data_IF_216356632719
#
_entry.id   IF_216356632719
#
_cell.length_a   1.000
_cell.length_b   1.000
_cell.length_c   1.000
_cell.angle_alpha   90.00
_cell.angle_beta   90.00
_cell.angle_gamma   90.00
#
_symmetry.space_group_name_H-M   'P 1'
#
loop_
_entity.id
_entity.type
_entity.pdbx_description
1 polymer ?
#
# COMPACT_ATOMS: atom_id res chain seq x y z
N UNK A 1 -1.38 -30.73 -52.02
CA UNK A 1 -2.00 -29.70 -51.62
C UNK A 1 -1.36 -29.34 -50.39
N UNK A 2 -0.59 -28.15 -50.30
CA UNK A 2 -0.04 -27.49 -49.05
C UNK A 2 -0.72 -27.04 -47.95
N UNK A 3 -1.49 -27.31 -47.30
CA UNK A 3 -1.98 -27.05 -46.04
C UNK A 3 -0.86 -26.41 -45.08
N UNK A 4 -1.62 -24.62 -45.43
CA UNK A 4 -0.90 -23.82 -44.32
C UNK A 4 -1.13 -23.28 -43.49
N UNK A 5 -0.19 -24.13 -41.90
CA UNK A 5 -0.69 -24.16 -40.85
C UNK A 5 -0.60 -22.97 -40.48
N UNK A 6 -2.07 -22.30 -39.57
CA UNK A 6 -2.09 -20.70 -39.58
C UNK A 6 -1.86 -21.06 -38.31
N UNK A 7 -0.71 -20.92 -37.90
CA UNK A 7 -0.37 -20.13 -36.20
C UNK A 7 -1.24 -19.15 -35.49
N UNK A 8 -2.25 -19.61 -34.71
CA UNK A 8 -3.27 -18.41 -34.15
C UNK A 8 -1.80 -18.26 -32.42
N UNK A 9 -1.13 -16.89 -33.28
CA UNK A 9 -0.35 -16.43 -32.37
C UNK A 9 -1.48 -15.75 -31.18
N UNK A 10 -1.69 -16.31 -30.43
CA UNK A 10 -2.17 -15.76 -29.13
C UNK A 10 -1.35 -14.93 -27.88
N UNK A 11 -1.40 -13.86 -28.28
CA UNK A 11 -1.39 -12.86 -27.43
C UNK A 11 -2.01 -12.86 -25.92
N UNK A 12 -1.12 -13.70 -25.15
CA UNK A 12 -1.68 -13.73 -23.95
C UNK A 12 -1.48 -12.00 -23.87
N UNK A 13 -2.64 -11.87 -23.47
CA UNK A 13 -3.05 -10.39 -22.77
C UNK A 13 -2.20 -10.59 -21.16
N UNK A 14 -1.40 -11.09 -20.73
CA UNK A 14 -1.22 -11.09 -19.25
C UNK A 14 -1.52 -9.77 -18.53
N UNK A 15 -2.66 -9.85 -18.13
CA UNK A 15 -3.42 -8.21 -17.49
C UNK A 15 -2.86 -8.75 -16.41
N UNK A 16 -1.77 -7.89 -15.86
CA UNK A 16 -1.17 -6.68 -14.76
C UNK A 16 -2.19 -6.53 -14.31
N UNK A 17 -3.06 -7.26 -13.69
CA UNK A 17 -4.14 -7.01 -12.62
C UNK A 17 -2.85 -6.75 -11.43
N UNK A 18 -2.86 -5.33 -11.35
CA UNK A 18 -2.07 -4.48 -10.14
C UNK A 18 -3.02 -4.91 -8.63
N UNK A 19 -2.26 -5.53 -8.43
CA UNK A 19 -3.34 -6.00 -7.15
C UNK A 19 -3.06 -5.38 -6.16
N UNK A 20 -4.45 -4.63 -5.72
CA UNK A 20 -4.50 -3.65 -5.14
C UNK A 20 -3.82 -3.88 -3.32
N UNK A 21 -3.23 -2.75 -3.13
CA UNK A 21 -2.14 -2.60 -2.00
C UNK A 21 -3.40 -2.48 -0.84
N UNK A 22 -3.12 -3.04 0.20
CA UNK A 22 -4.12 -3.30 1.48
C UNK A 22 -3.31 -2.74 2.61
N UNK A 23 -3.61 -1.84 3.29
CA UNK A 23 -3.31 -1.21 4.91
C UNK A 23 -3.95 -1.51 5.78
N UNK A 24 -3.71 -2.50 6.13
CA UNK A 24 -4.35 -2.28 8.26
C UNK A 24 -3.75 -1.37 9.14
N UNK A 25 -4.95 -0.77 10.05
CA UNK A 25 -4.58 0.24 10.41
C UNK A 25 -5.39 -0.22 11.96
N UNK A 26 -4.17 -0.01 13.12
CA UNK A 26 -4.75 -0.46 14.41
C UNK A 26 -4.14 0.97 15.40
N UNK A 27 -5.51 1.21 15.90
CA UNK A 27 -4.90 2.18 16.93
C UNK A 27 -4.61 1.50 18.67
N UNK A 28 -4.42 2.11 19.38
CA UNK A 28 -4.01 2.18 20.58
C UNK A 28 -4.77 1.52 21.00
N UNK A 29 -6.31 2.13 20.89
CA UNK A 29 -7.47 1.18 22.42
C UNK A 29 -8.04 0.44 21.52
N UNK A 30 -8.45 -0.84 22.16
CA UNK A 30 -9.51 -2.23 21.79
C UNK A 30 -10.44 -1.17 21.05
N UNK A 31 -10.23 -2.37 19.91
CA UNK A 31 -11.23 -1.95 18.22
C UNK A 31 -11.13 -0.59 17.47
N UNK A 32 -10.04 -0.61 17.56
CA UNK A 32 -9.86 0.54 16.81
C UNK A 32 -9.12 0.54 15.57
N UNK A 33 -9.73 -0.41 14.27
CA UNK A 33 -9.44 -0.65 13.21
C UNK A 33 -10.08 0.28 11.90
N UNK A 34 -8.84 0.14 11.31
CA UNK A 34 -9.03 0.76 9.74
C UNK A 34 -8.25 -0.14 8.31
N UNK A 35 -8.96 -0.21 7.77
CA UNK A 35 -8.18 -0.65 6.51
C UNK A 35 -8.65 0.53 5.11
N UNK A 36 -7.38 0.78 4.70
CA UNK A 36 -6.77 1.42 3.23
C UNK A 36 -6.80 0.10 2.26
N UNK A 37 -7.91 0.28 0.89
CA UNK A 37 -7.35 0.31 -0.33
C UNK A 37 -6.93 1.13 -1.00
N UNK A 38 -5.69 0.69 -1.87
CA UNK A 38 -5.32 1.12 -2.78
C UNK A 38 -4.95 0.65 -3.94
N UNK A 39 -5.47 1.06 -5.34
CA UNK A 39 -4.86 0.55 -6.74
C UNK A 39 -3.93 0.74 -7.23
N UNK A 40 -2.77 0.30 -7.10
CA UNK A 40 -1.49 0.12 -7.27
C UNK A 40 -0.47 0.23 -7.14
N UNK A 41 0.43 0.27 -7.35
CA UNK A 41 2.25 0.42 -6.93
C UNK A 41 2.52 1.88 -7.60
N UNK A 42 3.39 2.49 -6.12
CA UNK A 42 4.11 3.77 -6.10
C UNK A 42 2.96 4.81 -6.26
N UNK A 43 1.55 4.89 -6.30
CA UNK A 43 0.48 5.66 -5.73
C UNK A 43 0.78 6.18 -4.40
N UNK A 44 0.87 7.42 -4.63
CA UNK A 44 0.46 8.14 -3.41
C UNK A 44 -1.32 8.22 -3.10
N UNK A 45 -1.25 7.71 -1.96
CA UNK A 45 -2.92 7.61 -1.41
C UNK A 45 -2.69 8.76 -0.26
N UNK A 46 -3.73 9.18 -0.39
CA UNK A 46 -4.02 10.64 0.74
C UNK A 46 -4.83 9.81 2.03
N UNK A 47 -5.03 9.33 3.42
CA UNK A 47 -5.58 9.26 3.91
C UNK A 47 -6.85 9.88 4.73
N UNK A 48 -7.87 9.30 4.47
CA UNK A 48 -8.94 9.72 5.70
C UNK A 48 -9.00 9.51 7.02
N UNK A 49 -8.89 10.54 7.67
CA UNK A 49 -9.34 10.33 9.28
C UNK A 49 -8.40 9.08 9.71
N UNK A 50 -7.29 8.47 9.68
CA UNK A 50 -6.50 8.25 10.89
C UNK A 50 -6.28 8.94 11.91
N UNK A 51 -6.43 8.30 13.20
CA UNK A 51 -6.26 9.31 14.60
C UNK A 51 -4.96 9.96 14.29
N UNK A 52 -4.91 11.43 14.37
CA UNK A 52 -3.46 11.94 14.21
C UNK A 52 -2.48 11.35 15.51
N UNK A 53 -3.41 10.66 16.89
CA UNK A 53 -2.47 10.75 17.62
C UNK A 53 -2.08 9.28 18.52
N UNK A 54 -2.85 8.26 17.96
CA UNK A 54 -3.48 7.26 18.50
C UNK A 54 -3.11 6.03 17.65
N UNK A 55 -2.41 5.90 16.76
CA UNK A 55 -1.80 4.77 15.55
C UNK A 55 -0.98 4.00 16.74
N UNK A 56 -0.68 2.74 16.55
CA UNK A 56 0.00 2.12 17.49
C UNK A 56 0.79 0.42 16.40
N UNK A 57 -0.31 0.33 15.42
CA UNK A 57 0.10 -0.37 14.75
C UNK A 57 -0.27 -0.54 13.24
N UNK A 58 0.45 -0.85 12.53
CA UNK A 58 0.65 -1.03 10.61
C UNK A 58 1.07 -2.34 10.49
N UNK A 59 0.10 -2.85 9.47
CA UNK A 59 0.05 -4.10 8.84
C UNK A 59 -0.10 -4.28 7.58
N UNK A 60 1.05 -4.45 6.38
CA UNK A 60 0.79 -4.35 5.09
C UNK A 60 1.02 -6.25 4.91
N UNK A 61 -0.23 -6.96 4.97
CA UNK A 61 -0.59 -8.14 4.44
C UNK A 61 0.03 -8.53 3.01
N UNK A 62 0.90 -9.41 2.93
CA UNK A 62 1.08 -9.88 1.14
C UNK A 62 -0.26 -10.75 0.65
N UNK A 63 -0.54 -11.24 -0.68
CA UNK A 63 0.79 -10.63 -1.69
C UNK A 63 0.49 -8.90 -2.31
N UNK A 64 0.70 -8.52 -2.94
CA UNK A 64 0.90 -7.33 -3.92
C UNK A 64 1.41 -6.14 -3.43
N UNK A 65 2.10 -6.41 -2.36
CA UNK A 65 3.10 -5.21 -2.07
C UNK A 65 4.44 -5.75 -1.02
N UNK A 66 5.32 -5.60 -1.41
CA UNK A 66 6.53 -5.37 -0.45
C UNK A 66 6.71 -4.66 1.11
N UNK A 67 6.85 -3.23 0.71
CA UNK A 67 6.47 -2.30 1.85
C UNK A 67 6.04 -1.06 1.30
N UNK A 68 5.27 -0.27 2.55
CA UNK A 68 5.21 1.30 2.55
C UNK A 68 5.28 2.24 3.15
N UNK A 69 5.74 3.28 2.90
CA UNK A 69 6.26 4.68 3.26
C UNK A 69 4.96 5.07 3.74
N UNK A 70 4.97 6.14 4.76
CA UNK A 70 3.78 6.79 5.67
C UNK A 70 4.37 8.54 5.58
N UNK A 71 3.66 9.05 5.61
CA UNK A 71 3.98 10.57 5.48
C UNK A 71 2.98 11.32 6.57
N UNK A 72 3.38 12.02 7.24
CA UNK A 72 2.92 12.87 7.92
C UNK A 72 1.71 14.27 7.29
N UNK A 73 2.45 14.12 5.57
CA UNK A 73 1.59 15.58 5.08
C UNK A 73 0.68 14.37 4.19
N UNK A 74 -0.50 15.67 3.66
CA UNK A 74 -0.89 14.86 2.42
C UNK A 74 -0.11 14.46 1.43
N UNK A 75 -0.45 13.80 0.08
CA UNK A 75 0.00 13.43 -1.33
C UNK A 75 0.62 15.27 -1.97
N UNK A 76 1.46 15.09 -2.65
CA UNK A 76 1.52 16.17 -3.26
C UNK A 76 2.03 17.36 -2.64
N UNK A 77 2.50 17.44 -1.46
CA UNK A 77 2.07 18.42 0.00
C UNK A 77 3.67 18.78 -0.57
N UNK A 78 3.97 19.99 -0.97
CA UNK A 78 5.63 20.47 -0.80
C UNK A 78 6.26 21.02 0.21
N UNK A 79 5.59 20.76 1.32
CA UNK A 79 6.86 20.99 2.69
C UNK A 79 7.05 19.81 3.02
N UNK A 80 8.15 19.34 3.76
CA UNK A 80 8.57 18.36 4.40
C UNK A 80 7.61 17.80 5.79
N UNK A 81 7.34 16.75 5.57
CA UNK A 81 6.41 16.18 7.05
C UNK A 81 7.48 14.89 7.24
N UNK A 82 7.34 14.05 8.05
CA UNK A 82 8.01 13.00 8.89
C UNK A 82 7.48 11.75 7.93
N UNK A 83 8.47 10.76 7.61
CA UNK A 83 8.31 9.53 6.74
C UNK A 83 8.55 8.51 7.92
N UNK A 84 7.67 7.39 7.64
CA UNK A 84 8.20 6.04 8.41
C UNK A 84 7.91 5.49 7.40
N UNK A 85 8.52 3.98 7.63
CA UNK A 85 8.84 2.60 6.86
C UNK A 85 8.21 1.61 7.11
N UNK A 86 7.47 1.18 6.71
CA UNK A 86 6.76 -0.21 7.15
C UNK A 86 6.87 -1.55 5.44
N UNK A 87 7.55 -2.90 6.21
CA UNK A 87 7.62 -3.85 5.51
C UNK A 87 7.01 -5.20 5.84
N UNK A 88 6.16 -5.52 4.86
CA UNK A 88 5.66 -7.12 4.81
C UNK A 88 6.68 -8.06 5.92
N UNK A 89 8.01 -7.65 5.41
CA UNK A 89 8.70 -8.47 6.38
C UNK A 89 8.82 -8.71 7.31
N UNK A 90 8.51 -7.79 8.37
CA UNK A 90 8.45 -6.99 9.64
C UNK A 90 7.35 -7.72 9.69
N UNK A 91 6.02 -8.21 9.50
CA UNK A 91 4.69 -9.11 9.60
C UNK A 91 4.04 -7.45 10.69
N UNK A 92 4.66 -6.98 11.25
CA UNK A 92 3.83 -5.86 12.20
C UNK A 92 4.87 -4.83 12.41
N UNK A 93 4.12 -3.57 12.41
CA UNK A 93 4.89 -2.38 12.26
C UNK A 93 4.59 -2.22 13.96
N UNK A 94 5.61 -1.37 14.31
CA UNK A 94 5.50 -0.50 15.56
C UNK A 94 4.68 1.16 15.48
N UNK A 95 3.68 1.47 15.26
CA UNK A 95 3.73 3.00 14.88
C UNK A 95 3.12 3.79 15.84
N UNK A 96 3.30 3.30 17.03
CA UNK A 96 2.87 4.02 18.56
C UNK A 96 3.68 5.59 18.62
N UNK A 97 4.74 5.80 17.93
CA UNK A 97 5.64 6.65 18.34
C UNK A 97 5.64 7.76 17.15
N UNK A 98 4.79 6.91 16.15
CA UNK A 98 4.47 8.24 15.13
C UNK A 98 3.70 9.40 14.92
N UNK A 99 3.79 10.50 14.06
CA UNK A 99 3.06 11.43 13.87
C UNK A 99 1.84 11.15 13.30
N UNK A 100 0.57 11.91 13.17
CA UNK A 100 -0.23 11.50 12.11
C UNK A 100 -0.06 11.53 11.11
N UNK A 101 -0.73 10.04 10.34
CA UNK A 101 -0.27 9.73 8.94
C UNK A 101 -1.70 10.36 7.92
N UNK A 102 -0.88 11.47 6.90
CA UNK A 102 -1.64 11.83 6.01
C UNK A 102 -1.93 11.21 5.14
N UNK A 103 -0.73 10.46 4.48
CA UNK A 103 -0.55 9.63 2.92
C UNK A 103 0.28 8.68 3.32
N UNK A 104 0.05 8.11 2.47
CA UNK A 104 1.40 6.81 2.34
C UNK A 104 1.64 6.22 0.30
N UNK A 105 2.34 5.53 0.52
CA UNK A 105 3.34 5.03 -0.81
C UNK A 105 3.45 3.80 -0.96
N UNK A 106 3.28 2.79 -1.68
CA UNK A 106 3.64 1.39 -1.41
C UNK A 106 4.20 0.44 -2.69
N UNK A 107 5.23 -0.18 -2.52
CA UNK A 107 5.86 -1.02 -3.76
C UNK A 107 5.98 -2.55 -3.13
N UNK A 108 6.04 -2.94 -4.69
CA UNK A 108 6.75 -4.50 -4.44
C UNK A 108 8.11 -4.38 -5.28
N UNK A 109 9.21 -5.55 -4.78
CA UNK A 109 10.52 -5.31 -5.41
C UNK A 109 10.57 -6.59 -5.51
#
# INVERSE_FOLDING_TARGET
MKAFSTAVTGMALISAASASTIVRWFGCAPNQYQQTISDGEGGCTNVGGFLSDNLCKVVIPAPGTDYCKFYSTACYNPFPGDEYTCKVSDGECDASGWNAIASYECWTK
#
